data_IF_602233893264
#
_entry.id   IF_602233893264
#
_cell.length_a   1.000
_cell.length_b   1.000
_cell.length_c   1.000
_cell.angle_alpha   90.00
_cell.angle_beta   90.00
_cell.angle_gamma   90.00
#
_symmetry.space_group_name_H-M   'P 1'
#
loop_
_entity.id
_entity.type
_entity.pdbx_description
1 polymer ?
#
# COMPACT_ATOMS: atom_id res chain seq x y z
N UNK A 1 2.80 17.57 -3.43
CA UNK A 1 2.39 16.93 -2.52
C UNK A 1 2.27 15.30 -2.30
N UNK A 2 1.89 15.15 -0.53
CA UNK A 2 2.51 13.84 -0.38
C UNK A 2 1.22 13.26 -1.03
N UNK A 3 1.99 11.84 -1.15
CA UNK A 3 0.66 10.85 -1.57
C UNK A 3 1.09 9.28 -0.98
N UNK A 4 0.04 8.57 -0.14
CA UNK A 4 0.48 7.51 0.23
C UNK A 4 0.05 6.27 -0.35
N UNK A 5 1.24 5.18 -0.50
CA UNK A 5 0.50 4.14 -1.04
C UNK A 5 0.44 2.83 -0.09
N UNK A 6 -0.56 2.38 0.08
CA UNK A 6 -0.56 1.75 1.12
C UNK A 6 -1.20 0.14 0.89
N UNK A 7 -0.28 -0.63 1.23
CA UNK A 7 -0.49 -2.64 0.93
C UNK A 7 -1.11 -2.90 1.66
N UNK A 8 -2.66 -3.07 1.91
CA UNK A 8 -3.56 -3.72 2.63
C UNK A 8 -3.77 -4.95 2.26
N UNK A 9 -4.80 -5.48 2.70
CA UNK A 9 -5.58 -6.49 2.88
C UNK A 9 -5.76 -7.08 4.36
N UNK A 10 -5.77 -6.07 5.36
CA UNK A 10 -6.02 -6.66 6.51
C UNK A 10 -6.88 -5.32 7.36
N UNK A 11 -7.25 -5.73 8.49
CA UNK A 11 -7.79 -4.60 9.53
C UNK A 11 -7.24 -3.51 9.86
N UNK A 12 -5.90 -3.41 9.93
CA UNK A 12 -5.09 -2.36 10.12
C UNK A 12 -5.31 -1.63 8.53
N UNK A 13 -4.72 -2.34 8.19
CA UNK A 13 -5.09 -1.60 6.50
C UNK A 13 -6.38 -1.14 6.02
N UNK A 14 -7.42 -1.35 6.67
CA UNK A 14 -8.85 -1.09 6.14
C UNK A 14 -8.98 0.51 7.41
N UNK A 15 -8.30 0.11 8.14
CA UNK A 15 -8.73 1.33 9.74
C UNK A 15 -7.73 2.61 9.13
N UNK A 16 -6.34 2.27 8.28
CA UNK A 16 -5.69 3.18 8.18
C UNK A 16 -6.23 4.28 6.79
N UNK A 17 -6.78 3.33 5.90
CA UNK A 17 -7.87 3.97 4.87
C UNK A 17 -8.44 4.33 5.34
N UNK A 18 -9.86 3.94 6.04
CA UNK A 18 -10.80 4.93 6.78
C UNK A 18 -10.31 6.42 7.32
N UNK A 19 -8.47 5.97 7.83
CA UNK A 19 -8.51 7.65 8.34
C UNK A 19 -7.57 8.52 7.26
N UNK A 20 -7.24 7.57 6.91
CA UNK A 20 -6.78 8.85 5.43
C UNK A 20 -7.72 9.47 4.40
N UNK A 21 -8.81 8.35 4.34
CA UNK A 21 -10.05 9.49 3.63
C UNK A 21 -10.75 10.23 4.82
N UNK A 22 -11.16 9.92 5.52
CA UNK A 22 -11.35 11.11 6.83
C UNK A 22 -11.03 12.37 6.32
N UNK A 23 -9.41 12.55 6.48
CA UNK A 23 -8.56 13.55 6.49
C UNK A 23 -8.08 14.32 5.24
N UNK A 24 -8.89 13.65 3.72
CA UNK A 24 -8.94 13.82 2.57
C UNK A 24 -6.78 13.66 2.54
N UNK A 25 -6.10 12.79 2.75
CA UNK A 25 -5.08 12.75 2.68
C UNK A 25 -4.99 11.73 1.12
N UNK A 26 -4.11 12.62 0.19
CA UNK A 26 -4.02 11.75 -1.01
C UNK A 26 -3.37 10.19 -1.10
N UNK A 27 -3.49 8.97 -1.66
CA UNK A 27 -3.28 7.52 -1.13
C UNK A 27 -3.49 6.83 -2.55
N UNK A 28 -3.45 5.27 -2.46
CA UNK A 28 -3.85 4.28 -3.36
C UNK A 28 -3.84 3.09 -2.33
N UNK A 29 -4.79 2.27 -2.39
CA UNK A 29 -4.42 1.31 -1.35
C UNK A 29 -4.66 0.26 -2.46
N UNK A 30 -3.81 -0.74 -2.35
CA UNK A 30 -3.40 -1.93 -3.03
C UNK A 30 -4.55 -3.08 -2.55
N UNK A 31 -4.74 -4.09 -3.48
CA UNK A 31 -5.30 -5.00 -2.87
C UNK A 31 -5.25 -6.14 -3.38
N UNK A 32 -4.81 -7.06 -3.38
CA UNK A 32 -4.96 -8.53 -4.26
C UNK A 32 -6.01 -8.61 -5.06
N UNK A 33 -7.34 -8.60 -4.40
CA UNK A 33 -8.36 -8.99 -5.28
C UNK A 33 -10.02 -8.08 -4.99
N UNK A 34 -10.39 -8.29 -6.03
CA UNK A 34 -11.08 -7.66 -6.25
C UNK A 34 -12.45 -7.57 -4.92
N UNK A 35 -12.63 -8.23 -4.22
CA UNK A 35 -13.10 -9.01 -2.65
C UNK A 35 -12.70 -7.54 -1.59
N UNK A 36 -11.18 -7.95 -1.96
CA UNK A 36 -10.41 -6.82 -0.78
C UNK A 36 -10.46 -5.70 -0.97
N UNK A 37 -11.37 -5.28 -2.41
CA UNK A 37 -11.60 -3.71 -2.79
C UNK A 37 -12.94 -3.38 -2.54
N UNK A 38 -13.99 -4.39 -2.18
CA UNK A 38 -14.98 -4.68 -1.54
C UNK A 38 -15.28 -4.30 -0.09
N UNK A 39 -14.27 -4.55 0.61
CA UNK A 39 -13.60 -3.93 2.05
C UNK A 39 -13.15 -2.79 2.58
N UNK A 40 -12.73 -2.25 1.17
CA UNK A 40 -12.33 -0.56 1.55
C UNK A 40 -13.64 0.26 1.88
N UNK A 41 -13.48 1.76 2.57
CA UNK A 41 -14.29 2.61 2.76
C UNK A 41 -14.64 3.10 1.56
N UNK A 42 -15.66 3.98 1.44
CA UNK A 42 -16.08 4.79 0.60
C UNK A 42 -15.03 5.43 0.15
N UNK A 43 -14.88 6.16 -0.95
CA UNK A 43 -13.95 7.57 -1.14
C UNK A 43 -12.98 6.75 -1.07
N UNK A 44 -12.05 5.60 -1.06
CA UNK A 44 -10.87 5.28 -0.94
C UNK A 44 -10.42 4.83 -2.38
N UNK A 45 -9.26 5.22 -2.87
CA UNK A 45 -8.27 5.13 -4.51
C UNK A 45 -7.88 3.50 -4.71
N UNK A 46 -8.37 2.32 -4.99
CA UNK A 46 -7.86 1.34 -5.01
C UNK A 46 -6.92 0.54 -6.48
N UNK A 47 -5.84 0.46 -5.94
CA UNK A 47 -5.37 -0.69 -7.32
C UNK A 47 -5.60 -1.96 -6.66
N UNK A 48 -6.02 -2.50 -7.92
CA UNK A 48 -6.57 -4.06 -7.80
C UNK A 48 -5.57 -4.98 -8.23
N UNK A 49 -5.26 -5.30 -7.55
CA UNK A 49 -4.39 -7.00 -8.26
C UNK A 49 -2.90 -7.41 -7.77
N UNK A 50 -2.73 -8.56 -7.93
CA UNK A 50 -1.24 -9.06 -7.43
C UNK A 50 0.03 -7.80 -8.37
N UNK A 51 0.93 -7.86 -7.69
CA UNK A 51 2.38 -7.44 -8.30
C UNK A 51 3.67 -7.87 -7.89
N UNK A 52 4.52 -7.95 -8.71
CA UNK A 52 6.18 -8.28 -8.26
C UNK A 52 6.47 -6.72 -7.90
N UNK A 53 7.90 -6.91 -7.43
CA UNK A 53 9.17 -5.94 -6.83
C UNK A 53 8.99 -4.79 -8.46
N UNK A 54 9.42 -5.21 -9.33
CA UNK A 54 8.96 -4.47 -10.66
C UNK A 54 8.01 -3.83 -11.06
N UNK A 55 6.57 -4.23 -10.80
CA UNK A 55 5.61 -3.50 -10.85
C UNK A 55 5.40 -2.80 -9.72
N UNK A 56 5.16 -2.75 -8.40
CA UNK A 56 5.47 -1.80 -7.54
C UNK A 56 6.12 -0.92 -7.92
N UNK A 57 7.87 -0.88 -8.35
CA UNK A 57 8.81 0.20 -8.29
C UNK A 57 7.84 1.00 -9.74
N UNK A 58 7.38 0.33 -10.68
CA UNK A 58 6.32 1.29 -11.94
C UNK A 58 5.19 2.34 -11.21
N UNK A 59 4.63 1.76 -10.22
CA UNK A 59 3.52 1.97 -10.09
C UNK A 59 4.65 3.35 -8.97
N UNK A 60 5.05 3.06 -8.37
CA UNK A 60 5.56 3.78 -7.16
C UNK A 60 6.42 5.62 -8.12
N UNK A 61 7.01 4.97 -8.96
CA UNK A 61 7.24 6.64 -10.16
C UNK A 61 5.97 6.77 -10.83
N UNK A 62 5.57 6.16 -10.72
CA UNK A 62 4.61 6.91 -12.01
C UNK A 62 3.90 7.03 -11.07
N UNK A 63 3.03 7.36 -9.75
CA UNK A 63 2.42 8.30 -9.28
C UNK A 63 2.49 9.09 -8.18
N UNK A 64 4.13 9.41 -8.28
CA UNK A 64 4.26 10.51 -7.26
C UNK A 64 4.29 9.86 -5.94
N UNK A 65 4.29 8.40 -5.12
CA UNK A 65 4.37 8.20 -3.95
C UNK A 65 5.71 8.30 -3.48
N UNK A 66 5.31 9.57 -1.82
CA UNK A 66 6.09 9.64 -0.78
C UNK A 66 6.58 8.69 0.16
N UNK A 67 5.56 8.16 0.60
CA UNK A 67 5.23 6.88 1.55
C UNK A 67 4.90 5.66 0.95
N UNK A 68 5.15 4.83 1.29
CA UNK A 68 4.94 3.11 0.97
C UNK A 68 4.21 2.72 2.26
N UNK A 69 3.29 1.87 2.99
CA UNK A 69 2.98 1.33 3.82
C UNK A 69 2.43 0.26 3.68
N UNK A 70 3.37 -1.24 4.06
CA UNK A 70 3.26 -2.57 4.43
C UNK A 70 2.55 -2.56 5.84
N UNK A 71 0.85 -2.89 5.46
CA UNK A 71 -0.08 -2.73 6.21
C UNK A 71 -0.64 -4.78 6.08
N UNK A 72 0.05 -5.25 5.49
CA UNK A 72 -0.09 -6.82 4.40
C UNK A 72 0.11 -7.88 6.09
N UNK A 73 -0.58 -8.66 5.87
CA UNK A 73 -0.65 -9.89 6.97
C UNK A 73 0.91 -10.34 7.42
N UNK A 74 0.99 -10.48 8.63
CA UNK A 74 2.55 -10.29 9.34
C UNK A 74 3.16 -11.82 8.62
N UNK A 75 3.03 -12.67 8.36
CA UNK A 75 2.94 -13.79 7.41
C UNK A 75 3.12 -13.70 5.67
N UNK A 76 2.72 -12.37 5.36
CA UNK A 76 3.38 -12.19 4.22
C UNK A 76 4.30 -11.95 3.38
N UNK A 77 5.41 -12.89 3.81
CA UNK A 77 6.50 -12.47 3.93
C UNK A 77 7.30 -11.80 2.52
N UNK A 78 6.98 -12.60 1.28
CA UNK A 78 6.84 -12.30 0.04
C UNK A 78 6.51 -10.92 -0.32
N UNK A 79 5.57 -10.68 -0.31
CA UNK A 79 4.93 -9.45 -0.67
C UNK A 79 5.71 -8.34 0.19
N UNK A 80 6.12 -8.41 1.62
CA UNK A 80 6.84 -7.63 2.52
C UNK A 80 7.92 -7.42 1.70
N UNK A 81 8.72 -8.75 1.35
CA UNK A 81 10.04 -8.36 0.34
C UNK A 81 9.88 -7.71 -0.79
N UNK A 82 8.90 -7.71 -1.57
CA UNK A 82 8.83 -6.98 -3.06
C UNK A 82 8.09 -5.78 -2.65
N UNK A 83 7.60 -5.22 -1.68
CA UNK A 83 7.69 -3.56 -1.67
C UNK A 83 8.80 -3.03 -0.53
N UNK A 84 9.60 -4.09 -0.06
CA UNK A 84 11.09 -3.29 0.29
C UNK A 84 11.85 -3.27 -0.77
N UNK A 85 11.85 -4.24 -2.10
CA UNK A 85 13.31 -3.85 -2.90
C UNK A 85 12.03 -3.22 -3.75
N UNK A 86 10.76 -2.80 -3.83
CA UNK A 86 10.76 -1.43 -4.89
C UNK A 86 10.01 -0.24 -4.25
N UNK A 87 10.49 0.24 -2.90
CA UNK A 87 10.46 1.29 -2.05
C UNK A 87 11.82 1.54 -2.37
N UNK A 88 13.01 1.13 -2.43
CA UNK A 88 14.46 1.24 -1.94
C UNK A 88 14.44 1.72 -3.74
N UNK A 89 13.74 1.15 -4.85
CA UNK A 89 14.63 1.32 -5.89
C UNK A 89 14.01 2.60 -6.41
N UNK A 90 12.72 2.69 -6.08
CA UNK A 90 11.97 3.96 -6.21
C UNK A 90 12.39 4.95 -5.34
N UNK A 91 13.19 5.05 -4.46
CA UNK A 91 13.41 6.07 -3.59
C UNK A 91 12.41 6.53 -2.93
N UNK A 92 11.53 5.74 -2.08
CA UNK A 92 10.06 6.21 -1.54
C UNK A 92 10.77 5.75 -0.04
N UNK A 93 10.29 6.20 0.96
CA UNK A 93 9.64 5.78 2.24
C UNK A 93 9.16 4.79 2.29
N UNK A 94 9.58 3.95 3.42
CA UNK A 94 8.95 2.72 3.70
C UNK A 94 8.35 2.70 5.41
N UNK A 95 7.57 2.46 6.24
CA UNK A 95 6.98 2.65 7.40
C UNK A 95 8.17 1.16 8.28
N UNK A 96 8.63 1.21 9.23
CA UNK A 96 9.51 0.00 9.65
C UNK A 96 8.83 -1.28 9.83
N UNK A 97 9.88 -2.30 9.98
CA UNK A 97 9.11 -3.62 9.74
C UNK A 97 8.67 -3.71 11.16
N UNK A 98 7.69 -4.39 11.06
CA UNK A 98 6.98 -4.88 12.61
C UNK A 98 7.78 -5.87 13.32
N UNK A 99 7.87 -5.86 14.71
CA UNK A 99 8.66 -6.87 14.86
C UNK A 99 7.51 -8.14 15.01
N UNK A 100 8.11 -8.99 15.17
CA UNK A 100 7.42 -10.75 15.41
C UNK A 100 7.86 -11.57 16.03
#
# INVERSE_FOLDING_TARGET
>A
MNKVLLFGGTGEGRALAEWMVARDIPHTVCVATEYGETLLPAGAEAHVGRMDSGEMEALMRAGGYSLAVDATHPYAVEVTEHIRAAAEAAAVLRNAPRVR
#
